data_IF_839506519556
#
_entry.id   IF_839506519556
#
_cell.length_a   1.000
_cell.length_b   1.000
_cell.length_c   1.000
_cell.angle_alpha   90.00
_cell.angle_beta   90.00
_cell.angle_gamma   90.00
#
_symmetry.space_group_name_H-M   'P 1'
#
loop_
_entity.id
_entity.type
_entity.pdbx_description
1 polymer ?
#
# COMPACT_ATOMS: atom_id res chain seq x y z
N UNK A 1 -54.61 -4.54 -1.78
CA UNK A 1 -54.19 -3.43 -1.02
C UNK A 1 -52.85 -2.94 -2.77
N UNK A 2 -54.14 -1.80 -3.14
CA UNK A 2 -53.50 -0.66 -4.45
C UNK A 2 -52.60 -0.18 -3.43
N UNK A 3 -50.79 -0.17 -3.90
CA UNK A 3 -50.01 0.35 -4.15
C UNK A 3 -49.66 1.70 -5.00
N UNK A 4 -49.23 2.82 -4.38
CA UNK A 4 -49.20 3.99 -5.30
C UNK A 4 -47.96 3.54 -6.45
N UNK A 5 -47.46 4.67 -7.44
CA UNK A 5 -46.38 4.70 -8.16
C UNK A 5 -45.44 4.59 -7.53
N UNK A 6 -44.11 4.01 -7.45
CA UNK A 6 -42.95 3.87 -7.01
C UNK A 6 -42.09 4.98 -8.25
N UNK A 7 -40.96 5.56 -7.50
CA UNK A 7 -39.78 5.99 -8.12
C UNK A 7 -39.04 4.51 -8.90
N UNK A 8 -38.69 5.03 -9.96
CA UNK A 8 -37.11 4.09 -10.57
C UNK A 8 -35.62 4.71 -10.08
N UNK A 9 -35.76 4.33 -9.12
CA UNK A 9 -34.16 4.68 -8.41
C UNK A 9 -34.17 3.08 -7.16
N UNK A 10 -32.57 3.09 -6.79
CA UNK A 10 -32.90 2.17 -6.01
C UNK A 10 -33.80 2.02 -4.83
N UNK A 11 -34.38 0.86 -3.95
CA UNK A 11 -35.08 0.94 -2.75
C UNK A 11 -33.97 1.09 -1.42
N UNK A 12 -33.87 1.98 -0.83
CA UNK A 12 -33.15 1.76 0.14
C UNK A 12 -33.13 0.85 1.43
N UNK A 13 -34.29 0.60 1.72
CA UNK A 13 -34.93 -0.19 2.75
C UNK A 13 -34.61 -1.67 2.21
N UNK A 14 -33.55 -2.25 3.41
CA UNK A 14 -33.37 -3.59 2.72
C UNK A 14 -34.32 -4.42 2.50
N UNK A 15 -34.90 -4.91 3.60
CA UNK A 15 -36.33 -5.93 4.23
C UNK A 15 -37.05 -5.60 2.57
N UNK A 16 -37.59 -4.06 2.32
CA UNK A 16 -38.90 -3.44 0.98
C UNK A 16 -37.97 -4.26 0.13
N UNK A 17 -36.70 -3.72 0.03
CA UNK A 17 -35.64 -4.56 -1.36
C UNK A 17 -35.98 -5.70 -1.81
N UNK A 18 -35.81 -7.14 -0.88
CA UNK A 18 -35.35 -8.46 -0.82
C UNK A 18 -36.81 -8.56 -1.26
N UNK A 19 -38.12 -8.14 -0.58
CA UNK A 19 -39.06 -8.27 -1.28
C UNK A 19 -39.98 -8.06 -2.34
N UNK A 20 -38.94 -6.38 -2.76
CA UNK A 20 -39.69 -6.76 -3.86
C UNK A 20 -38.70 -7.10 -5.32
N UNK A 21 -37.66 -7.62 -4.91
CA UNK A 21 -36.72 -8.41 -5.94
C UNK A 21 -37.43 -9.80 -6.00
N UNK A 22 -38.13 -9.80 -5.00
CA UNK A 22 -38.71 -11.78 -5.55
C UNK A 22 -40.03 -11.53 -6.14
N UNK A 23 -40.42 -10.74 -5.52
CA UNK A 23 -41.84 -10.35 -6.90
C UNK A 23 -41.75 -9.94 -8.17
N UNK A 24 -40.42 -8.98 -8.19
CA UNK A 24 -40.40 -8.64 -9.83
C UNK A 24 -39.33 -9.36 -10.41
N UNK A 25 -38.42 -10.28 -9.69
CA UNK A 25 -37.66 -11.07 -10.61
C UNK A 25 -38.63 -12.21 -10.88
N UNK A 26 -39.62 -12.73 -10.27
CA UNK A 26 -41.21 -14.06 -10.60
C UNK A 26 -41.60 -13.00 -11.74
N UNK A 27 -42.53 -11.98 -11.50
CA UNK A 27 -42.62 -11.00 -12.44
C UNK A 27 -42.01 -11.38 -13.99
N UNK A 28 -41.12 -10.83 -14.14
CA UNK A 28 -39.91 -10.96 -15.04
C UNK A 28 -40.13 -12.38 -15.45
N UNK A 29 -39.68 -13.53 -15.02
CA UNK A 29 -39.03 -14.79 -15.67
C UNK A 29 -40.89 -15.21 -15.85
N UNK A 30 -42.09 -14.38 -15.52
CA UNK A 30 -43.33 -15.42 -16.56
C UNK A 30 -43.31 -14.11 -17.49
N UNK A 31 -42.80 -13.22 -17.65
CA UNK A 31 -42.93 -12.24 -18.78
C UNK A 31 -41.96 -12.52 -20.18
N UNK A 32 -41.14 -13.07 -19.49
CA UNK A 32 -40.04 -14.06 -20.16
C UNK A 32 -40.36 -15.13 -20.64
N UNK A 33 -41.31 -15.70 -19.78
CA UNK A 33 -41.79 -17.63 -20.58
C UNK A 33 -43.35 -17.08 -21.16
N UNK A 34 -43.94 -16.46 -20.90
CA UNK A 34 -45.29 -15.87 -21.83
C UNK A 34 -44.45 -15.52 -23.42
N UNK A 35 -43.84 -14.85 -23.19
CA UNK A 35 -43.07 -13.88 -24.85
C UNK A 35 -42.33 -15.43 -25.12
N UNK A 36 -41.53 -15.89 -24.82
CA UNK A 36 -41.39 -17.02 -25.55
C UNK A 36 -42.12 -18.03 -26.31
N UNK A 37 -43.41 -18.43 -25.66
CA UNK A 37 -44.48 -19.37 -26.02
C UNK A 37 -45.44 -18.76 -26.85
N UNK A 38 -45.59 -17.07 -26.40
CA UNK A 38 -46.35 -16.56 -27.12
C UNK A 38 -45.96 -16.09 -28.64
N UNK A 39 -44.95 -15.76 -28.93
CA UNK A 39 -44.33 -15.65 -29.97
C UNK A 39 -43.11 -16.46 -30.45
N UNK A 40 -42.94 -17.56 -30.14
CA UNK A 40 -41.71 -18.35 -30.41
C UNK A 40 -40.55 -17.83 -30.63
N UNK A 41 -40.55 -16.97 -29.88
CA UNK A 41 -39.05 -16.61 -29.56
C UNK A 41 -38.31 -17.10 -28.80
N UNK A 42 -36.79 -17.32 -29.14
CA UNK A 42 -36.19 -17.97 -28.18
C UNK A 42 -35.66 -16.72 -26.96
N UNK A 43 -35.79 -17.10 -25.69
CA UNK A 43 -35.54 -15.82 -24.44
C UNK A 43 -34.39 -16.20 -23.57
N UNK A 44 -33.63 -15.57 -23.35
CA UNK A 44 -33.09 -16.10 -22.09
C UNK A 44 -32.39 -14.95 -21.17
N UNK A 45 -32.73 -15.13 -19.78
CA UNK A 45 -32.81 -13.77 -18.67
C UNK A 45 -31.28 -14.31 -17.67
N UNK A 46 -30.79 -13.53 -17.34
CA UNK A 46 -29.94 -13.54 -15.99
C UNK A 46 -29.89 -12.71 -15.22
N UNK A 47 -29.61 -13.08 -14.22
CA UNK A 47 -30.35 -12.35 -12.94
C UNK A 47 -29.33 -12.21 -11.87
N UNK A 48 -28.35 -11.58 -11.89
CA UNK A 48 -27.52 -11.94 -10.08
C UNK A 48 -28.17 -10.57 -9.19
N UNK A 49 -28.23 -11.34 -8.03
CA UNK A 49 -28.41 -10.93 -6.85
C UNK A 49 -27.44 -10.14 -6.27
N UNK A 50 -27.47 -8.73 -5.73
CA UNK A 50 -26.33 -8.49 -4.89
C UNK A 50 -25.15 -9.44 -3.68
N UNK A 51 -26.30 -10.26 -3.53
CA UNK A 51 -25.46 -11.18 -2.69
C UNK A 51 -24.52 -12.78 -3.68
N UNK A 52 -24.57 -12.03 -5.01
CA UNK A 52 -23.70 -12.93 -5.78
C UNK A 52 -24.59 -14.05 -6.14
N UNK A 53 -25.48 -14.42 -5.60
CA UNK A 53 -26.74 -15.88 -6.26
C UNK A 53 -27.77 -15.54 -7.89
N UNK A 54 -27.39 -16.32 -8.47
CA UNK A 54 -27.52 -16.49 -9.85
C UNK A 54 -29.35 -17.02 -9.61
N UNK A 55 -29.71 -16.20 -10.28
CA UNK A 55 -30.97 -16.59 -10.94
C UNK A 55 -31.15 -16.62 -12.43
N UNK A 56 -31.91 -17.34 -13.42
CA UNK A 56 -31.55 -17.21 -14.87
C UNK A 56 -33.09 -18.11 -15.17
N UNK A 57 -33.27 -18.26 -15.87
CA UNK A 57 -33.99 -18.85 -17.39
C UNK A 57 -33.96 -18.59 -18.85
N UNK A 58 -33.81 -19.84 -19.45
CA UNK A 58 -33.94 -19.97 -20.68
C UNK A 58 -34.95 -20.64 -21.36
N UNK A 59 -35.75 -20.44 -22.16
CA UNK A 59 -36.81 -20.87 -23.24
C UNK A 59 -36.74 -22.08 -23.53
N UNK A 60 -34.98 -22.42 -23.94
CA UNK A 60 -34.43 -23.81 -24.48
C UNK A 60 -33.25 -23.66 -23.56
N UNK A 61 -31.70 -24.02 -23.51
CA UNK A 61 -30.84 -24.19 -22.97
C UNK A 61 -30.22 -22.44 -22.71
N UNK A 62 -29.21 -22.11 -21.78
CA UNK A 62 -29.06 -20.91 -21.44
C UNK A 62 -27.35 -21.26 -22.60
N UNK A 63 -26.94 -22.19 -22.11
CA UNK A 63 -25.75 -22.13 -23.08
C UNK A 63 -26.14 -22.13 -24.26
N UNK A 64 -26.79 -22.53 -25.13
CA UNK A 64 -27.12 -22.40 -26.63
C UNK A 64 -27.56 -20.88 -26.74
N UNK A 65 -28.21 -20.43 -26.01
CA UNK A 65 -28.53 -19.50 -26.37
C UNK A 65 -27.74 -18.30 -25.74
N UNK A 66 -26.52 -18.37 -25.07
CA UNK A 66 -25.14 -17.39 -25.40
C UNK A 66 -24.35 -17.46 -26.03
N UNK A 67 -24.58 -18.93 -26.48
CA UNK A 67 -23.63 -19.28 -27.87
C UNK A 67 -23.48 -18.78 -29.17
N UNK A 68 -25.49 -18.94 -29.43
CA UNK A 68 -26.06 -17.99 -30.50
C UNK A 68 -26.08 -16.46 -30.49
N UNK A 69 -26.22 -15.72 -28.92
CA UNK A 69 -25.42 -14.44 -29.17
C UNK A 69 -24.56 -14.27 -29.30
N UNK A 70 -23.52 -15.28 -28.68
CA UNK A 70 -21.63 -14.59 -29.07
C UNK A 70 -21.35 -14.90 -30.50
N UNK A 71 -21.88 -15.99 -31.38
CA UNK A 71 -21.84 -15.77 -32.81
C UNK A 71 -22.37 -15.01 -33.83
N UNK A 72 -24.02 -14.49 -33.22
CA UNK A 72 -24.43 -12.81 -33.87
C UNK A 72 -23.75 -11.49 -33.75
N UNK A 73 -23.22 -11.63 -31.92
CA UNK A 73 -22.06 -10.69 -31.81
C UNK A 73 -21.03 -10.44 -32.73
N UNK A 74 -20.24 -11.98 -32.94
CA UNK A 74 -18.80 -12.15 -34.32
C UNK A 74 -19.50 -11.24 -35.06
N UNK A 75 -20.34 -11.81 -35.96
CA UNK A 75 -20.91 -11.69 -37.14
C UNK A 75 -20.95 -10.35 -37.42
N UNK A 76 -21.69 -9.34 -36.15
CA UNK A 76 -22.70 -8.56 -36.36
C UNK A 76 -21.48 -6.85 -36.44
N UNK A 77 -19.97 -7.13 -35.47
CA UNK A 77 -19.02 -6.24 -35.22
C UNK A 77 -17.73 -6.89 -35.16
N UNK A 78 -17.21 -7.76 -36.08
CA UNK A 78 -15.78 -8.02 -35.98
C UNK A 78 -14.70 -7.42 -35.26
N UNK A 79 -15.00 -5.75 -35.18
CA UNK A 79 -13.85 -4.79 -35.29
C UNK A 79 -14.21 -4.38 -33.33
N UNK A 80 -15.15 -4.45 -33.03
CA UNK A 80 -15.33 -4.30 -31.66
C UNK A 80 -14.69 -5.61 -30.33
N UNK A 81 -15.02 -6.97 -31.24
CA UNK A 81 -14.43 -8.19 -30.29
C UNK A 81 -12.41 -7.99 -30.66
N UNK A 82 -12.22 -7.82 -31.76
CA UNK A 82 -11.08 -7.75 -32.02
C UNK A 82 -10.26 -6.26 -31.17
N UNK A 83 -10.96 -5.70 -30.90
CA UNK A 83 -10.20 -4.36 -30.55
C UNK A 83 -10.20 -4.97 -28.81
N UNK A 84 -11.06 -5.64 -27.92
CA UNK A 84 -11.28 -5.88 -26.76
C UNK A 84 -10.16 -7.35 -26.41
N UNK A 85 -9.89 -8.22 -27.48
CA UNK A 85 -9.05 -9.12 -27.51
C UNK A 85 -7.70 -8.36 -27.37
N UNK A 86 -7.17 -7.82 -28.50
CA UNK A 86 -6.04 -6.91 -28.50
C UNK A 86 -5.80 -6.20 -27.16
N UNK A 87 -6.77 -5.64 -26.69
CA UNK A 87 -6.68 -4.53 -25.41
C UNK A 87 -6.26 -5.50 -24.50
N UNK A 88 -6.85 -6.90 -24.22
CA UNK A 88 -6.92 -7.58 -23.11
C UNK A 88 -5.68 -8.70 -23.35
N UNK A 89 -4.82 -8.70 -24.90
CA UNK A 89 -3.57 -9.38 -24.88
C UNK A 89 -2.48 -7.98 -24.83
N UNK A 90 -2.39 -6.82 -24.99
CA UNK A 90 -2.09 -5.92 -24.83
C UNK A 90 -1.50 -5.29 -23.37
N UNK A 91 -2.99 -5.09 -22.15
CA UNK A 91 -2.66 -5.75 -20.88
C UNK A 91 -2.09 -6.57 -20.45
N UNK A 92 -1.94 -8.05 -20.56
CA UNK A 92 -1.28 -8.61 -20.13
C UNK A 92 0.26 -9.24 -20.51
N UNK A 93 0.38 -8.50 -22.08
CA UNK A 93 1.92 -8.09 -22.05
C UNK A 93 2.92 -6.96 -21.47
N UNK A 94 1.61 -6.23 -20.92
CA UNK A 94 2.14 -5.33 -20.04
C UNK A 94 2.22 -5.63 -18.33
N UNK A 95 1.57 -6.61 -18.13
CA UNK A 95 1.52 -6.88 -17.16
C UNK A 95 3.09 -7.91 -16.78
N UNK A 96 3.13 -8.48 -18.43
CA UNK A 96 4.62 -9.31 -18.01
C UNK A 96 5.40 -8.57 -17.97
N UNK A 97 5.54 -7.26 -18.78
CA UNK A 97 6.57 -6.59 -18.47
C UNK A 97 6.56 -6.07 -17.43
N UNK A 98 5.90 -5.59 -16.65
CA UNK A 98 6.20 -4.85 -15.23
C UNK A 98 6.23 -5.97 -14.29
N UNK A 99 6.23 -6.97 -14.39
CA UNK A 99 6.60 -8.12 -13.48
C UNK A 99 8.29 -8.31 -13.91
N UNK A 100 8.75 -8.57 -15.43
CA UNK A 100 10.29 -8.76 -15.39
C UNK A 100 10.96 -7.24 -15.12
N UNK A 101 10.20 -5.87 -15.14
CA UNK A 101 11.24 -4.98 -14.35
C UNK A 101 11.18 -5.05 -12.40
N UNK A 102 10.00 -5.43 -12.03
CA UNK A 102 10.04 -6.04 -10.76
C UNK A 102 11.21 -6.61 -10.34
N UNK A 103 11.30 -7.75 -10.71
CA UNK A 103 12.58 -8.83 -11.05
C UNK A 103 13.70 -8.31 -10.89
N UNK A 104 13.76 -7.83 -11.88
CA UNK A 104 14.80 -6.66 -12.73
C UNK A 104 16.03 -5.85 -11.24
N UNK A 105 14.87 -5.35 -10.50
CA UNK A 105 15.02 -4.08 -9.35
C UNK A 105 14.86 -4.58 -8.25
N UNK A 106 14.49 -6.20 -7.66
CA UNK A 106 14.45 -6.67 -7.01
C UNK A 106 16.16 -7.54 -6.71
N UNK A 107 16.16 -8.23 -7.79
CA UNK A 107 17.89 -8.74 -8.14
C UNK A 107 18.69 -7.80 -7.55
N UNK A 108 18.65 -6.13 -8.44
CA UNK A 108 19.51 -5.01 -8.35
C UNK A 108 19.37 -4.58 -6.72
N UNK A 109 18.54 -4.25 -6.10
CA UNK A 109 18.55 -4.36 -4.93
C UNK A 109 18.78 -5.54 -3.82
N UNK A 110 18.97 -6.28 -3.95
CA UNK A 110 19.90 -7.55 -3.31
C UNK A 110 21.03 -7.54 -3.38
N UNK A 111 21.69 -7.18 -4.59
CA UNK A 111 23.14 -7.17 -4.94
C UNK A 111 23.48 -5.74 -3.95
N UNK A 112 22.60 -4.83 -4.10
CA UNK A 112 23.06 -3.30 -3.61
C UNK A 112 23.10 -3.93 -1.96
N UNK A 113 22.83 -5.08 -1.36
CA UNK A 113 22.46 -5.50 0.30
C UNK A 113 23.54 -6.33 0.39
N UNK A 114 24.58 -6.62 -0.30
CA UNK A 114 25.21 -7.49 -0.64
C UNK A 114 24.73 -9.27 -0.50
N UNK A 115 23.51 -9.17 -1.08
CA UNK A 115 23.35 -10.33 -1.50
C UNK A 115 23.58 -11.06 -2.84
N UNK A 116 23.84 -12.26 -3.28
CA UNK A 116 23.86 -12.69 -4.31
C UNK A 116 25.15 -12.20 -5.32
N UNK A 117 26.30 -11.88 -4.64
CA UNK A 117 27.29 -11.13 -5.29
C UNK A 117 27.81 -11.94 -6.29
N UNK A 118 28.06 -13.71 -5.82
CA UNK A 118 29.15 -14.60 -6.66
C UNK A 118 29.05 -14.49 -7.64
N UNK A 119 27.90 -14.36 -8.43
CA UNK A 119 27.48 -14.09 -10.16
C UNK A 119 27.80 -13.21 -10.70
N UNK A 120 28.30 -11.96 -9.71
CA UNK A 120 28.70 -10.33 -10.58
C UNK A 120 30.34 -10.88 -10.96
N UNK A 121 30.34 -9.86 -11.96
CA UNK A 121 32.17 -9.98 -12.52
C UNK A 121 32.36 -8.57 -12.06
N UNK A 122 33.28 -8.43 -11.89
CA UNK A 122 34.02 -7.81 -10.60
C UNK A 122 34.41 -5.98 -11.62
N UNK A 123 34.36 -6.03 -12.95
CA UNK A 123 33.75 -4.46 -13.49
C UNK A 123 32.36 -4.28 -12.22
N UNK A 124 31.24 -5.00 -12.40
CA UNK A 124 29.82 -4.71 -11.77
C UNK A 124 30.14 -4.58 -10.45
N UNK A 125 30.84 -5.17 -9.61
CA UNK A 125 31.25 -5.37 -8.32
C UNK A 125 32.06 -3.90 -8.11
N UNK A 126 32.72 -3.13 -8.75
CA UNK A 126 33.33 -2.18 -8.88
C UNK A 126 32.57 -1.39 -8.76
N UNK A 127 31.46 -0.88 -9.48
CA UNK A 127 30.52 -0.05 -10.14
C UNK A 127 29.23 -0.02 -8.76
N UNK A 128 29.26 -1.05 -8.08
CA UNK A 128 28.44 -1.37 -6.82
C UNK A 128 29.12 -0.82 -5.97
N UNK A 129 30.11 -0.56 -5.70
CA UNK A 129 30.74 -0.66 -4.52
C UNK A 129 31.19 1.13 -4.37
N UNK A 130 31.76 1.43 -6.04
CA UNK A 130 31.38 3.32 -5.79
C UNK A 130 30.26 3.85 -5.51
N UNK A 131 28.86 3.17 -6.31
CA UNK A 131 27.77 3.73 -5.81
C UNK A 131 27.61 3.64 -4.55
N UNK A 132 27.88 2.86 -3.59
CA UNK A 132 27.58 2.62 -2.49
C UNK A 132 28.28 3.75 -1.78
N UNK A 133 29.63 3.78 -2.01
CA UNK A 133 30.62 5.05 -1.31
C UNK A 133 29.78 6.07 -1.38
N UNK A 134 29.73 6.77 -2.99
CA UNK A 134 28.73 7.99 -3.22
C UNK A 134 27.61 8.38 -2.12
N UNK A 135 26.59 7.13 -2.21
CA UNK A 135 25.30 7.22 -1.73
C UNK A 135 25.80 7.25 0.23
N UNK A 136 26.56 6.89 0.79
CA UNK A 136 27.02 6.63 2.25
C UNK A 136 27.68 7.63 2.23
N UNK A 137 28.69 8.53 1.37
CA UNK A 137 28.66 9.58 1.96
C UNK A 137 28.42 11.22 1.74
N UNK A 138 27.17 11.36 0.95
CA UNK A 138 26.10 11.94 0.99
C UNK A 138 24.76 11.85 1.74
N UNK A 139 24.75 10.54 2.12
CA UNK A 139 23.96 10.64 3.11
C UNK A 139 24.17 11.24 4.63
N UNK A 140 25.51 10.73 4.61
CA UNK A 140 26.79 11.07 5.62
C UNK A 140 26.60 12.56 6.26
N UNK A 141 26.69 12.96 4.79
CA UNK A 141 26.79 14.70 4.55
C UNK A 141 25.75 15.52 5.20
N UNK A 142 24.72 15.18 4.56
CA UNK A 142 23.71 15.65 4.86
C UNK A 142 22.72 15.55 6.38
N UNK A 143 23.26 13.85 7.22
CA UNK A 143 22.81 13.72 8.31
C UNK A 143 23.75 14.79 9.82
N UNK A 144 25.39 15.07 9.26
CA UNK A 144 25.78 16.01 9.47
C UNK A 144 25.16 17.31 9.63
N UNK A 145 24.68 17.72 8.23
CA UNK A 145 24.27 19.05 7.81
C UNK A 145 22.85 19.41 8.53
N UNK A 146 21.89 18.59 8.79
CA UNK A 146 21.11 18.40 9.51
C UNK A 146 21.45 18.32 11.48
N UNK A 147 22.30 17.84 11.35
CA UNK A 147 22.35 17.64 13.20
C UNK A 147 22.82 19.14 13.47
N UNK A 148 24.24 20.00 12.36
CA UNK A 148 24.64 21.11 12.31
C UNK A 148 23.66 21.96 12.90
N UNK A 149 22.41 22.25 11.75
CA UNK A 149 21.51 23.23 12.10
C UNK A 149 20.52 23.08 12.63
N UNK A 150 20.01 21.98 13.81
CA UNK A 150 19.03 21.36 15.13
C UNK A 150 19.81 21.91 16.29
N UNK A 151 21.67 21.78 15.99
CA UNK A 151 22.42 22.55 17.20
C UNK A 151 22.66 23.69 17.16
N UNK A 152 22.34 24.55 15.80
CA UNK A 152 23.01 26.36 16.07
C UNK A 152 21.28 26.53 16.31
N UNK A 153 20.11 25.90 16.36
CA UNK A 153 18.51 26.24 17.00
C UNK A 153 18.58 25.97 18.15
N UNK A 154 19.24 24.98 18.97
CA UNK A 154 18.70 24.82 20.00
C UNK A 154 19.80 25.75 21.08
N UNK A 155 20.96 26.08 20.44
CA UNK A 155 22.14 27.08 20.78
C UNK A 155 20.98 28.70 21.04
N UNK A 156 20.52 28.77 20.06
CA UNK A 156 19.76 30.15 19.65
C UNK A 156 18.65 30.32 21.13
N UNK A 157 17.91 29.06 21.09
CA UNK A 157 16.73 28.65 21.90
C UNK A 157 17.95 29.01 23.38
N UNK A 158 18.99 28.30 23.74
CA UNK A 158 18.96 28.93 24.88
C UNK A 158 19.64 29.86 25.45
N UNK A 159 19.70 30.55 24.36
CA UNK A 159 20.64 32.00 24.34
C UNK A 159 19.07 32.61 24.99
N UNK A 160 18.02 32.49 24.08
CA UNK A 160 17.09 33.30 24.51
C UNK A 160 16.90 32.97 26.05
N UNK A 161 15.98 31.66 26.24
CA UNK A 161 15.75 31.33 27.51
C UNK A 161 16.56 31.57 28.83
N UNK A 162 17.83 31.74 28.38
CA UNK A 162 19.17 32.25 29.62
C UNK A 162 18.68 33.88 29.61
N UNK A 163 18.35 34.82 28.56
CA UNK A 163 18.29 36.14 28.99
C UNK A 163 16.56 36.33 29.32
N UNK A 164 15.73 35.91 28.82
CA UNK A 164 14.78 35.53 29.35
C UNK A 164 14.51 35.28 31.13
N UNK A 165 14.99 34.51 31.61
CA UNK A 165 15.66 34.07 32.84
C UNK A 165 16.22 35.19 33.66
N UNK A 166 17.42 35.35 33.26
CA UNK A 166 18.36 36.73 34.04
C UNK A 166 16.95 37.99 34.01
N UNK A 167 15.91 37.97 33.28
CA UNK A 167 15.36 39.31 32.76
C UNK A 167 14.13 38.84 34.27
N UNK A 168 13.99 37.63 34.64
CA UNK A 168 12.29 37.62 35.48
C UNK A 168 13.59 37.42 36.84
N UNK A 169 14.64 36.87 36.85
CA UNK A 169 15.28 36.96 37.95
C UNK A 169 15.60 38.28 39.06
N UNK A 170 15.78 39.40 38.11
CA UNK A 170 16.04 41.03 37.85
C UNK A 170 14.60 41.25 38.55
N UNK A 171 13.15 40.86 38.15
CA UNK A 171 12.16 41.39 38.13
C UNK A 171 11.67 41.22 39.76
N UNK A 172 12.04 39.81 39.87
CA UNK A 172 11.33 39.14 41.15
C UNK A 172 12.40 38.97 42.27
N UNK A 173 13.47 39.69 42.24
CA UNK A 173 14.70 39.87 43.28
C UNK A 173 15.26 38.71 43.86
N UNK A 174 15.58 37.84 43.19
CA UNK A 174 15.97 36.21 43.28
C UNK A 174 17.44 36.49 42.70
N UNK A 175 18.66 36.52 43.52
CA UNK A 175 19.69 36.45 43.14
C UNK A 175 20.36 34.87 42.73
N UNK A 176 21.18 35.32 41.29
CA UNK A 176 21.31 33.60 40.96
C UNK A 176 22.33 32.96 41.55
N UNK A 177 22.35 31.45 41.41
CA UNK A 177 23.40 30.73 42.76
C UNK A 177 24.15 30.54 41.20
N UNK A 178 25.80 30.54 41.69
CA UNK A 178 26.50 30.91 40.39
C UNK A 178 26.53 29.22 39.87
N UNK A 179 26.70 29.00 38.77
CA UNK A 179 27.31 28.03 38.42
C UNK A 179 28.19 27.33 38.89
N UNK A 180 28.70 26.37 39.56
CA UNK A 180 30.01 25.77 39.80
C UNK A 180 30.77 26.02 38.09
N UNK A 181 31.71 26.10 38.30
CA UNK A 181 32.74 25.90 37.01
C UNK A 181 33.29 24.80 37.83
N UNK A 182 33.61 23.94 36.86
CA UNK A 182 34.18 22.54 36.80
C UNK A 182 35.09 22.43 35.42
N UNK A 183 36.27 23.49 35.77
CA UNK A 183 37.60 23.15 34.76
C UNK A 183 37.43 22.26 34.54
N UNK A 184 37.79 21.58 33.22
CA UNK A 184 38.96 20.81 32.97
C UNK A 184 39.88 20.85 32.02
N UNK A 185 41.06 21.46 32.33
CA UNK A 185 42.16 22.03 31.41
C UNK A 185 41.97 21.11 30.17
N UNK A 186 42.42 22.27 29.16
CA UNK A 186 43.10 21.16 27.66
C UNK A 186 44.65 21.34 28.81
N UNK A 187 45.10 19.91 27.86
CA UNK A 187 46.63 19.57 28.01
C UNK A 187 46.08 18.11 26.43
N UNK A 188 46.98 18.06 26.03
CA UNK A 188 47.11 16.98 24.97
C UNK A 188 47.66 15.70 25.23
N UNK A 189 47.32 14.75 25.36
CA UNK A 189 47.81 13.18 25.56
C UNK A 189 47.46 12.54 24.52
N UNK A 190 48.04 11.62 23.92
CA UNK A 190 48.29 10.12 23.46
C UNK A 190 47.64 9.02 24.40
N UNK A 191 47.30 8.21 23.45
CA UNK A 191 47.18 6.78 23.34
C UNK A 191 46.93 6.22 25.06
N UNK A 192 45.58 5.44 24.84
CA UNK A 192 45.82 3.65 25.03
C UNK A 192 44.09 3.84 25.48
N UNK A 193 43.96 2.10 25.33
CA UNK A 193 42.33 1.55 25.53
C UNK A 193 41.96 1.26 26.90
N UNK A 194 40.82 1.51 26.66
CA UNK A 194 39.73 0.03 27.46
C UNK A 194 37.88 0.86 27.86
N UNK A 195 37.20 0.52 27.55
CA UNK A 195 36.06 -0.12 27.26
C UNK A 195 35.30 0.46 28.66
N UNK A 196 33.56 0.28 28.56
CA UNK A 196 32.88 -0.49 27.91
C UNK A 196 31.89 1.08 27.25
N UNK A 197 30.74 0.12 25.81
CA UNK A 197 29.82 1.24 25.78
C UNK A 197 28.63 0.88 26.32
N UNK A 198 28.50 2.23 26.83
CA UNK A 198 26.61 2.28 27.27
C UNK A 198 25.89 2.13 25.83
N UNK A 199 25.07 0.99 25.27
CA UNK A 199 24.20 0.81 24.26
C UNK A 199 23.12 2.03 24.48
N UNK A 200 22.97 3.54 23.79
CA UNK A 200 21.70 3.83 23.88
C UNK A 200 20.52 3.09 22.76
N UNK A 201 20.19 2.40 23.66
CA UNK A 201 18.68 1.64 22.47
C UNK A 201 17.81 2.74 21.89
N UNK A 202 17.97 2.99 20.46
CA UNK A 202 17.23 3.16 19.87
C UNK A 202 16.52 2.39 19.12
N UNK A 203 15.24 2.08 19.65
CA UNK A 203 14.28 1.12 18.88
C UNK A 203 13.80 1.25 17.55
N UNK A 204 15.07 1.98 16.56
CA UNK A 204 14.70 2.11 15.07
C UNK A 204 15.10 0.58 15.06
N UNK A 205 13.89 -0.46 14.36
CA UNK A 205 14.24 -1.44 13.74
C UNK A 205 13.79 -1.69 12.25
N UNK A 206 14.49 -2.20 11.33
CA UNK A 206 14.55 -1.48 9.99
C UNK A 206 14.58 -3.31 9.83
N UNK A 207 13.40 -4.01 9.75
CA UNK A 207 12.73 -5.44 8.98
C UNK A 207 11.84 -6.08 9.53
N UNK A 208 11.19 -7.22 8.67
CA UNK A 208 10.00 -7.80 9.37
C UNK A 208 9.40 -8.22 10.50
N UNK A 209 8.49 -7.75 10.98
CA UNK A 209 8.02 -8.03 12.72
C UNK A 209 7.84 -9.72 12.57
N UNK A 210 8.75 -9.87 14.18
CA UNK A 210 8.83 -11.00 14.85
C UNK A 210 7.41 -11.52 15.31
N UNK A 211 6.70 -12.55 14.84
CA UNK A 211 5.32 -13.17 15.62
C UNK A 211 5.55 -13.32 16.94
N UNK A 212 5.46 -13.16 17.67
CA UNK A 212 5.66 -13.45 18.86
C UNK A 212 4.84 -15.01 18.96
N UNK A 213 4.86 -15.63 19.52
CA UNK A 213 4.72 -17.21 19.98
C UNK A 213 5.22 -17.57 21.22
N UNK A 214 4.32 -17.08 22.18
CA UNK A 214 4.33 -17.53 23.68
C UNK A 214 4.50 -19.18 23.94
N UNK A 215 5.70 -19.84 24.49
CA UNK A 215 5.22 -21.29 24.90
C UNK A 215 6.37 -21.18 26.24
N UNK A 216 6.01 -20.57 27.16
CA UNK A 216 6.34 -21.23 28.60
C UNK A 216 7.08 -22.56 28.74
N UNK A 217 8.50 -21.92 29.65
CA UNK A 217 9.57 -23.03 29.82
C UNK A 217 8.70 -23.47 31.35
N UNK A 218 8.46 -24.22 31.24
CA UNK A 218 8.57 -25.34 33.06
C UNK A 218 9.96 -25.66 33.73
N UNK A 219 10.35 -25.33 34.60
CA UNK A 219 11.87 -25.93 35.59
C UNK A 219 11.26 -27.38 35.10
N UNK A 220 12.56 -28.25 35.52
CA UNK A 220 12.71 -29.46 35.93
C UNK A 220 14.41 -28.56 36.38
#
# INVERSE_FOLDING_TARGET
>A
MVRGKTQMKRIENATSRQVTFSKRRNGLLKKAFELSVLCDAEVALIIFSPRGKLYEFASASMQDSIERYRRHTKDSNPTAIRSVEQNMQHLKQEAANMMKKIDLLEASKRKLLGEGLASCSIDELQRLEQQLERSISNVRARKTQVFKEQIDLLKEKEKALVAENTRLSEKHGIHPKPAMNDQRENHPQSFAESSPSSNVETELFIGLPDTRTRRISTQI
#
